data_IF_672535780889
#
_entry.id   IF_672535780889
#
_cell.length_a   1.000
_cell.length_b   1.000
_cell.length_c   1.000
_cell.angle_alpha   90.00
_cell.angle_beta   90.00
_cell.angle_gamma   90.00
#
_symmetry.space_group_name_H-M   'P 1'
#
loop_
_entity.id
_entity.type
_entity.pdbx_description
1 polymer ?
#
# COMPACT_ATOMS: atom_id res chain seq x y z
N UNK A 1 4.52 15.22 -5.50
CA UNK A 1 5.96 15.67 -4.77
C UNK A 1 5.96 14.63 -4.34
N UNK A 2 7.54 13.87 -4.40
CA UNK A 2 7.76 12.47 -3.64
C UNK A 2 7.98 12.55 -2.17
N UNK A 3 7.28 11.92 -1.37
CA UNK A 3 8.32 11.37 -0.06
C UNK A 3 9.46 10.42 0.41
N UNK A 4 10.19 11.51 0.08
CA UNK A 4 11.41 10.51 0.55
C UNK A 4 11.37 9.86 1.50
N UNK A 5 10.65 10.18 2.62
CA UNK A 5 11.05 9.38 4.05
C UNK A 5 9.27 9.28 4.58
N UNK A 6 8.98 7.47 4.57
CA UNK A 6 7.58 7.12 4.89
C UNK A 6 7.23 7.64 6.06
N UNK A 7 8.21 7.95 7.16
CA UNK A 7 7.43 8.66 8.29
C UNK A 7 6.64 9.96 8.11
N UNK A 8 7.03 10.62 6.84
CA UNK A 8 6.44 11.84 6.02
C UNK A 8 5.04 11.85 5.94
N UNK A 9 5.16 10.76 5.06
CA UNK A 9 3.25 10.59 4.49
C UNK A 9 2.34 10.69 5.08
N UNK A 10 1.36 11.46 4.67
CA UNK A 10 0.63 11.98 5.03
C UNK A 10 -0.74 11.34 3.89
N UNK A 11 -1.32 10.28 3.53
CA UNK A 11 -2.01 9.96 2.54
C UNK A 11 -1.55 8.46 2.06
N UNK A 12 -2.15 7.61 1.39
CA UNK A 12 -2.05 5.65 0.63
C UNK A 12 -1.29 6.42 -0.50
N UNK A 13 -0.88 7.31 -1.15
CA UNK A 13 -0.57 7.45 -2.51
C UNK A 13 1.03 7.93 -2.01
N UNK A 14 1.20 9.13 -0.89
CA UNK A 14 2.55 8.97 -0.66
C UNK A 14 3.35 8.11 0.15
N UNK A 15 2.49 7.08 1.02
CA UNK A 15 2.61 6.04 1.65
C UNK A 15 3.64 4.41 0.51
N UNK A 16 2.68 5.11 -0.57
CA UNK A 16 2.76 3.77 -1.49
C UNK A 16 4.38 3.92 -2.26
N UNK A 17 4.11 5.48 -2.62
CA UNK A 17 5.58 6.16 -3.21
C UNK A 17 6.56 5.83 -2.56
N UNK A 18 6.64 5.63 -1.17
CA UNK A 18 8.03 6.00 0.06
C UNK A 18 8.15 4.65 -0.04
N UNK A 19 7.32 4.21 0.33
CA UNK A 19 7.76 2.28 -0.17
C UNK A 19 8.07 1.69 -0.77
N UNK A 20 7.62 1.92 -2.16
CA UNK A 20 8.01 1.31 -3.11
C UNK A 20 9.65 1.92 -3.32
N UNK A 21 9.64 3.17 -2.82
CA UNK A 21 11.65 3.82 -3.41
C UNK A 21 11.97 2.84 -2.02
N UNK A 22 11.61 2.91 -1.14
CA UNK A 22 12.56 1.89 -0.11
C UNK A 22 13.10 0.88 -0.40
N UNK A 23 12.09 0.10 -1.03
CA UNK A 23 12.19 -1.56 -1.21
C UNK A 23 12.87 -1.55 -2.62
N UNK A 24 12.87 -0.56 -3.82
CA UNK A 24 13.72 -0.39 -4.75
C UNK A 24 14.92 -0.27 -4.53
N UNK A 25 15.46 0.71 -3.46
CA UNK A 25 16.80 0.52 -3.08
C UNK A 25 17.12 -0.08 -2.06
N UNK A 26 16.80 -1.32 -1.60
CA UNK A 26 17.13 -1.91 -0.55
C UNK A 26 17.33 -3.11 -1.29
N UNK A 27 16.06 -3.55 -2.77
CA UNK A 27 16.66 -4.65 -3.42
C UNK A 27 16.80 -4.58 -4.72
N UNK A 28 16.93 -3.56 -5.32
CA UNK A 28 16.87 -3.18 -6.91
C UNK A 28 15.34 -2.40 -7.39
N UNK A 29 15.76 -1.90 -8.61
CA UNK A 29 14.52 -1.31 -9.07
C UNK A 29 13.51 -2.56 -9.53
N UNK A 30 13.73 -4.03 -10.31
CA UNK A 30 13.13 -4.86 -10.32
C UNK A 30 12.14 -5.56 -9.01
N UNK A 31 12.71 -5.18 -7.89
CA UNK A 31 11.60 -6.14 -6.84
C UNK A 31 10.21 -5.40 -6.40
N UNK A 32 10.21 -4.19 -7.53
CA UNK A 32 8.63 -3.80 -7.33
C UNK A 32 7.36 -4.25 -7.90
N UNK A 33 8.59 -4.68 -9.53
CA UNK A 33 7.38 -4.82 -10.55
C UNK A 33 6.42 -5.78 -10.54
N UNK A 34 6.05 -6.11 -9.41
CA UNK A 34 4.99 -6.67 -9.28
C UNK A 34 3.71 -6.00 -8.63
N UNK A 35 4.13 -4.47 -7.82
CA UNK A 35 3.57 -3.47 -7.59
C UNK A 35 2.64 -2.94 -8.96
N UNK A 36 3.24 -2.72 -9.77
CA UNK A 36 3.13 -2.32 -10.78
C UNK A 36 1.47 -2.92 -11.60
N UNK A 37 2.05 -4.97 -11.42
CA UNK A 37 0.83 -5.33 -11.91
C UNK A 37 -0.43 -5.45 -10.78
N UNK A 38 0.12 -5.54 -9.78
CA UNK A 38 -1.02 -5.31 -8.88
C UNK A 38 -1.79 -3.95 -9.06
N UNK A 39 -1.72 -3.16 -9.21
CA UNK A 39 -1.91 -1.92 -9.94
C UNK A 39 -2.99 -1.76 -11.04
N UNK A 40 -2.68 -2.03 -12.11
CA UNK A 40 -2.95 -2.88 -13.08
C UNK A 40 -4.24 -3.70 -13.26
N UNK A 41 -4.34 -4.89 -12.38
CA UNK A 41 -5.22 -6.21 -12.22
C UNK A 41 -5.75 -5.68 -11.40
N UNK A 42 -6.32 -4.52 -10.58
CA UNK A 42 -7.35 -4.01 -8.97
C UNK A 42 -7.77 -2.95 -9.66
N UNK A 43 -7.25 -2.36 -10.72
CA UNK A 43 -8.17 -1.27 -11.45
C UNK A 43 -9.27 -1.62 -11.80
N UNK A 44 -10.52 -0.91 -11.51
CA UNK A 44 -11.48 -0.76 -11.50
C UNK A 44 -12.50 -2.85 -11.12
N UNK A 45 -11.27 -2.46 -9.85
CA UNK A 45 -12.12 -4.22 -9.40
C UNK A 45 -12.95 -3.58 -8.10
N UNK A 46 -14.15 -4.69 -7.56
CA UNK A 46 -14.50 -4.21 -7.01
C UNK A 46 -14.37 -4.58 -5.28
N UNK A 47 -13.51 -5.59 -5.21
CA UNK A 47 -12.75 -5.77 -4.16
C UNK A 47 -11.58 -6.30 -4.28
N UNK A 48 -10.66 -6.33 -3.38
CA UNK A 48 -9.33 -6.94 -2.94
C UNK A 48 -8.65 -7.56 -1.73
N UNK A 49 -8.55 -8.98 -1.69
CA UNK A 49 -7.93 -9.54 -0.79
C UNK A 49 -6.41 -10.21 -0.37
N UNK A 50 -5.65 -10.22 0.42
CA UNK A 50 -4.65 -10.68 0.38
C UNK A 50 -4.17 -11.84 1.77
N UNK A 51 -3.33 -11.91 1.70
CA UNK A 51 -2.93 -13.04 2.97
C UNK A 51 -1.14 -12.29 2.99
N UNK A 52 -0.82 -11.63 3.95
CA UNK A 52 0.38 -11.31 4.30
C UNK A 52 0.79 -9.95 4.36
N UNK A 53 0.10 -9.01 5.04
CA UNK A 53 0.23 -7.79 4.78
C UNK A 53 1.63 -7.03 4.75
N UNK A 54 2.42 -7.66 5.48
CA UNK A 54 3.91 -7.18 6.01
C UNK A 54 3.98 -5.36 6.38
N UNK A 55 4.34 -4.65 5.29
CA UNK A 55 4.79 -3.29 5.42
C UNK A 55 3.06 -2.61 4.41
N UNK A 56 2.93 -3.72 4.03
CA UNK A 56 1.58 -3.22 3.25
C UNK A 56 1.65 -2.54 1.91
N UNK A 57 2.54 -2.98 1.45
CA UNK A 57 3.05 -2.59 -0.25
C UNK A 57 1.93 -2.52 -1.10
N UNK A 58 1.86 -3.85 -1.59
CA UNK A 58 0.36 -4.29 -1.87
C UNK A 58 -0.42 -4.25 -1.67
N UNK A 59 -0.97 -3.85 -0.41
CA UNK A 59 -2.22 -3.07 0.43
C UNK A 59 -2.09 -2.01 -0.26
N UNK A 60 -1.53 -0.88 0.04
CA UNK A 60 -0.99 0.24 -0.39
C UNK A 60 -1.97 0.78 -1.65
N UNK A 61 -0.90 -0.40 -2.67
CA UNK A 61 -0.77 -0.22 -4.23
C UNK A 61 -2.45 -0.44 -4.61
N UNK A 62 -3.25 -1.36 -3.81
CA UNK A 62 -4.65 -1.71 -4.30
C UNK A 62 -5.21 -0.68 -4.09
N UNK A 63 -4.92 -0.05 -2.95
CA UNK A 63 -5.92 0.90 -1.81
C UNK A 63 -6.19 2.31 -2.97
N UNK A 64 -5.17 2.56 -3.49
CA UNK A 64 -4.53 3.68 -4.80
C UNK A 64 -5.74 3.63 -6.04
N UNK A 65 -6.32 2.52 -6.28
CA UNK A 65 -7.25 2.29 -6.94
C UNK A 65 -8.83 2.72 -6.75
N UNK A 66 -8.81 2.99 -5.27
CA UNK A 66 -10.46 3.33 -4.42
C UNK A 66 -10.97 1.91 -4.46
N UNK A 67 -11.06 0.99 -4.30
CA UNK A 67 -11.42 -0.70 -4.59
C UNK A 67 -12.06 -0.20 -3.05
N UNK A 68 -13.74 -0.40 -3.42
CA UNK A 68 -14.89 -0.10 -1.79
C UNK A 68 -14.38 -1.21 -0.95
N UNK A 69 -14.04 -2.39 -0.74
CA UNK A 69 -13.78 -3.56 -0.13
C UNK A 69 -12.25 -4.21 -0.26
N UNK A 70 -11.26 -3.61 0.36
CA UNK A 70 -10.15 -4.41 0.58
C UNK A 70 -9.81 -4.98 2.18
N UNK A 71 -8.96 -6.03 2.11
CA UNK A 71 -8.87 -7.24 3.48
C UNK A 71 -7.74 -7.16 3.14
N UNK A 72 -6.82 -7.41 3.88
CA UNK A 72 -5.57 -7.73 4.51
C UNK A 72 -5.53 -8.70 5.53
N UNK A 73 -4.89 -9.83 5.32
CA UNK A 73 -4.56 -10.59 6.94
C UNK A 73 -3.00 -10.97 7.17
N UNK A 74 -3.00 -10.62 7.93
CA UNK A 74 -1.69 -11.41 8.46
C UNK A 74 -1.43 -11.30 10.05
N UNK A 75 -0.42 -12.36 10.55
CA UNK A 75 -0.19 -12.76 11.71
C UNK A 75 -0.02 -11.85 12.44
N UNK A 76 0.88 -10.66 12.22
CA UNK A 76 1.40 -10.02 13.12
C UNK A 76 1.40 -8.88 12.09
N UNK A 77 0.89 -7.12 12.65
CA UNK A 77 0.95 -6.33 11.51
C UNK A 77 1.97 -5.32 12.46
N UNK A 78 3.43 -5.27 12.87
CA UNK A 78 3.90 -4.58 13.87
C UNK A 78 4.03 -3.97 12.54
N UNK A 79 4.72 -4.24 11.29
CA UNK A 79 5.60 -3.44 10.56
C UNK A 79 4.32 -2.20 9.64
N UNK A 80 2.81 -2.53 10.13
CA UNK A 80 1.87 -1.39 9.48
C UNK A 80 1.33 -0.79 10.56
N UNK A 81 1.39 -0.54 11.93
CA UNK A 81 1.04 -0.70 12.77
C UNK A 81 1.11 1.03 12.88
N UNK A 82 2.57 1.61 12.81
CA UNK A 82 3.03 2.62 12.90
C UNK A 82 1.84 3.91 11.74
N UNK A 83 1.54 3.24 10.74
CA UNK A 83 1.31 3.77 9.98
C UNK A 83 -0.57 4.13 9.95
N UNK A 84 -1.16 2.62 10.66
CA UNK A 84 -2.22 2.58 10.44
C UNK A 84 -3.34 3.27 10.05
N UNK A 85 -3.26 4.67 10.65
CA UNK A 85 -4.05 5.85 10.83
C UNK A 85 -4.22 6.32 9.26
N UNK A 86 -3.33 5.88 8.40
CA UNK A 86 -3.23 6.37 7.15
C UNK A 86 -3.92 5.45 6.18
N UNK A 87 -4.26 4.05 6.20
CA UNK A 87 -5.08 3.31 6.12
C UNK A 87 -6.56 3.46 6.33
N UNK A 88 -6.68 3.51 7.65
CA UNK A 88 -7.97 3.65 7.94
C UNK A 88 -8.74 4.78 7.34
N UNK A 89 -7.76 6.00 7.65
CA UNK A 89 -8.33 7.55 6.76
C UNK A 89 -8.82 7.33 5.27
N UNK A 90 -8.11 6.86 4.45
CA UNK A 90 -8.10 6.13 3.48
C UNK A 90 -9.53 5.00 3.14
N UNK A 91 -9.66 4.10 4.11
CA UNK A 91 -10.66 3.36 3.72
C UNK A 91 -12.04 4.26 3.89
N UNK A 92 -12.26 5.12 5.04
CA UNK A 92 -12.93 6.06 5.50
C UNK A 92 -13.47 7.47 4.18
N UNK A 93 -12.83 7.61 3.53
CA UNK A 93 -12.89 8.69 2.33
C UNK A 93 -13.21 7.84 1.20
N UNK A 94 -13.07 6.58 1.18
CA UNK A 94 -13.50 5.83 0.09
C UNK A 94 -15.30 5.26 -0.13
N UNK A 95 -15.58 5.40 1.30
CA UNK A 95 -17.25 4.85 1.49
C UNK A 95 -17.99 5.08 0.57
#
# INVERSE_FOLDING_TARGET
MIVANLKEATNINEYQISLKQQLQKAHGEQYTDYLDEIYRLTKNSQSYREIGTFQGASTSTAMMNRIPYVETIDIDFVHINPYKHIFETHAQQNK
#
